data_IF_100565299207
#
_entry.id   IF_100565299207
#
_cell.length_a   1.000
_cell.length_b   1.000
_cell.length_c   1.000
_cell.angle_alpha   90.00
_cell.angle_beta   90.00
_cell.angle_gamma   90.00
#
_symmetry.space_group_name_H-M   'P 1'
#
loop_
_entity.id
_entity.type
_entity.pdbx_description
1 polymer ?
#
# COMPACT_ATOMS: atom_id res chain seq x y z
N UNK A 1 55.54 -35.83 -0.31
CA UNK A 1 54.61 -35.27 -1.07
C UNK A 1 53.23 -35.22 -0.67
N UNK A 2 52.87 -34.64 -0.18
CA UNK A 2 51.25 -33.72 -0.29
C UNK A 2 50.81 -32.73 -0.47
N UNK A 3 50.02 -33.23 -2.09
CA UNK A 3 49.64 -31.97 -3.22
C UNK A 3 48.36 -31.50 -2.24
N UNK A 4 48.57 -30.29 -1.41
CA UNK A 4 47.15 -29.19 -0.73
C UNK A 4 46.78 -28.97 -2.30
N UNK A 5 45.80 -29.55 -2.70
CA UNK A 5 44.70 -28.74 -3.58
C UNK A 5 43.81 -28.07 -2.96
N UNK A 6 44.34 -26.56 -3.29
CA UNK A 6 43.50 -25.78 -2.81
C UNK A 6 42.32 -25.74 -3.27
N UNK A 7 41.03 -25.69 -2.84
CA UNK A 7 39.60 -25.50 -3.29
C UNK A 7 39.90 -24.10 -3.46
N UNK A 8 39.89 -23.39 -4.91
CA UNK A 8 39.14 -22.17 -4.83
C UNK A 8 37.82 -22.19 -5.04
N UNK A 9 37.12 -21.90 -3.62
CA UNK A 9 35.94 -21.54 -3.45
C UNK A 9 35.42 -19.86 -4.49
N UNK A 10 34.72 -20.31 -5.30
CA UNK A 10 33.87 -19.26 -6.37
C UNK A 10 33.31 -18.67 -5.55
N UNK A 11 33.45 -17.96 -4.96
CA UNK A 11 32.10 -16.92 -4.35
C UNK A 11 31.71 -16.54 -5.68
N UNK A 12 30.23 -16.90 -6.02
CA UNK A 12 29.29 -15.93 -6.55
C UNK A 12 28.88 -15.10 -5.99
N UNK A 13 29.34 -13.94 -6.23
CA UNK A 13 28.84 -12.79 -6.44
C UNK A 13 27.63 -12.67 -6.58
N UNK A 14 26.28 -12.69 -6.34
CA UNK A 14 25.27 -12.57 -6.91
C UNK A 14 24.81 -10.51 -7.10
N UNK A 15 25.68 -10.26 -8.66
CA UNK A 15 25.62 -9.08 -8.43
C UNK A 15 24.07 -8.14 -8.55
N UNK A 16 24.34 -7.09 -8.34
CA UNK A 16 23.18 -6.66 -7.68
C UNK A 16 22.39 -6.23 -9.78
N UNK A 17 22.31 -6.96 -10.56
CA UNK A 17 22.20 -6.56 -11.87
C UNK A 17 21.05 -7.27 -12.61
N UNK A 18 20.13 -7.49 -11.54
CA UNK A 18 18.95 -7.80 -11.77
C UNK A 18 17.55 -7.01 -12.09
N UNK A 19 17.75 -5.76 -11.86
CA UNK A 19 17.33 -4.12 -11.87
C UNK A 19 17.32 -3.87 -12.96
N UNK A 20 17.18 -2.89 -14.45
CA UNK A 20 17.53 -2.36 -14.56
C UNK A 20 17.06 -0.49 -14.85
N UNK A 21 16.84 0.54 -14.38
CA UNK A 21 16.56 1.57 -14.71
C UNK A 21 15.83 2.49 -16.12
N UNK A 22 14.08 2.09 -15.93
CA UNK A 22 13.72 2.09 -16.57
C UNK A 22 13.11 3.87 -16.80
N UNK A 23 12.52 4.25 -15.68
CA UNK A 23 12.23 5.68 -16.12
C UNK A 23 12.62 6.29 -14.77
N UNK A 24 12.28 7.83 -14.64
CA UNK A 24 12.34 9.00 -13.34
C UNK A 24 11.17 10.10 -13.87
N UNK A 25 10.37 10.08 -12.29
CA UNK A 25 9.43 11.07 -12.67
C UNK A 25 9.76 12.32 -11.66
N UNK A 26 9.72 13.51 -11.37
CA UNK A 26 10.04 14.15 -10.62
C UNK A 26 8.56 13.90 -9.72
N UNK A 27 9.08 13.65 -7.90
CA UNK A 27 7.99 13.55 -7.25
C UNK A 27 7.37 14.97 -7.00
N UNK A 28 6.19 15.43 -6.82
CA UNK A 28 5.50 17.17 -6.63
C UNK A 28 3.97 16.16 -5.59
N UNK A 29 4.46 15.69 -4.90
CA UNK A 29 3.52 15.00 -4.04
C UNK A 29 3.81 14.66 -2.67
N UNK A 30 2.65 14.20 -1.48
CA UNK A 30 2.56 13.98 -0.17
C UNK A 30 2.82 12.54 -0.11
N UNK A 31 2.95 11.73 -0.85
CA UNK A 31 3.02 10.30 -1.72
C UNK A 31 2.76 9.88 -2.32
N UNK A 32 2.99 8.58 -2.90
CA UNK A 32 2.52 8.12 -4.28
C UNK A 32 2.11 6.08 -3.85
N UNK A 33 1.25 6.15 -4.61
CA UNK A 33 1.21 4.09 -4.88
C UNK A 33 1.02 4.15 -5.88
N UNK A 34 0.59 2.59 -6.73
CA UNK A 34 0.82 1.55 -7.81
C UNK A 34 -0.60 0.75 -7.71
N UNK A 35 -0.59 0.07 -8.99
CA UNK A 35 -1.34 -0.41 -9.20
C UNK A 35 -0.54 -1.76 -9.96
N UNK A 36 -1.09 -3.19 -9.94
CA UNK A 36 -1.10 -4.40 -10.24
C UNK A 36 -0.51 -4.36 -11.85
N UNK A 37 -0.96 -3.30 -12.91
CA UNK A 37 -0.54 -3.04 -14.03
C UNK A 37 1.07 -1.98 -14.07
N UNK A 38 1.54 -1.53 -13.49
CA UNK A 38 2.18 -0.68 -13.02
C UNK A 38 2.04 0.65 -13.43
N UNK A 39 0.82 1.16 -12.97
CA UNK A 39 0.92 2.80 -13.10
C UNK A 39 1.14 3.22 -11.57
N UNK A 40 1.68 4.90 -11.86
CA UNK A 40 2.15 5.22 -10.92
C UNK A 40 0.99 6.35 -10.22
N UNK A 41 0.29 6.31 -9.21
CA UNK A 41 -0.30 7.79 -8.65
C UNK A 41 -0.01 8.25 -7.32
N UNK A 42 0.49 9.77 -8.24
CA UNK A 42 1.30 10.63 -7.27
C UNK A 42 0.02 11.37 -6.70
N UNK A 43 -0.13 11.53 -5.34
CA UNK A 43 -1.03 12.70 -4.88
C UNK A 43 -0.47 13.56 -3.85
N UNK A 44 -0.93 14.97 -4.62
CA UNK A 44 -0.68 16.07 -3.88
C UNK A 44 -1.62 16.50 -4.06
N UNK A 45 -1.84 16.95 -2.23
CA UNK A 45 -2.83 17.62 -1.39
C UNK A 45 -4.45 17.39 -2.24
N UNK A 46 -4.56 17.93 -3.16
CA UNK A 46 -6.11 18.33 -3.77
C UNK A 46 -6.05 17.23 -5.50
N UNK A 47 -4.80 16.96 -5.86
CA UNK A 47 -4.98 16.12 -7.04
C UNK A 47 -3.93 14.92 -7.08
N UNK A 48 -4.69 14.07 -8.03
CA UNK A 48 -3.79 12.82 -8.07
C UNK A 48 -3.42 12.94 -9.58
N UNK A 49 -2.05 12.89 -9.88
CA UNK A 49 -1.23 12.69 -10.88
C UNK A 49 -0.95 11.32 -10.97
N UNK A 50 -1.58 10.28 -12.75
CA UNK A 50 -1.49 9.11 -12.94
C UNK A 50 -0.39 8.95 -14.24
N UNK A 51 1.08 8.15 -13.68
CA UNK A 51 1.73 7.96 -14.66
C UNK A 51 1.63 6.35 -14.94
N UNK A 52 2.33 6.45 -16.49
CA UNK A 52 2.58 5.10 -17.01
C UNK A 52 3.82 4.88 -16.33
N UNK A 53 4.71 3.02 -16.30
CA UNK A 53 6.11 2.96 -16.04
C UNK A 53 7.16 3.81 -16.55
N UNK A 54 6.95 4.03 -18.12
CA UNK A 54 7.77 4.93 -18.65
C UNK A 54 7.97 6.35 -18.16
N UNK A 55 7.13 6.55 -17.00
CA UNK A 55 7.06 7.87 -16.72
C UNK A 55 5.68 9.03 -17.50
N UNK A 56 5.14 8.79 -18.28
CA UNK A 56 4.30 9.50 -19.30
C UNK A 56 3.13 9.92 -18.59
N UNK A 57 2.93 10.80 -17.97
CA UNK A 57 1.79 11.35 -17.53
C UNK A 57 0.60 11.41 -18.16
N UNK A 58 -0.54 10.41 -17.88
CA UNK A 58 -1.67 9.54 -18.71
C UNK A 58 -2.92 11.13 -18.47
N UNK A 59 -3.34 10.87 -16.80
CA UNK A 59 -4.57 11.11 -16.21
C UNK A 59 -4.19 12.28 -15.60
N UNK A 60 -4.92 13.11 -14.94
CA UNK A 60 -4.88 13.69 -13.62
C UNK A 60 -6.56 14.02 -13.13
N UNK A 61 -6.91 14.08 -11.89
CA UNK A 61 -7.62 14.73 -10.91
C UNK A 61 -7.93 15.48 -10.45
N UNK A 62 -8.43 16.18 -10.03
CA UNK A 62 -9.05 17.09 -8.59
C UNK A 62 -10.01 16.64 -8.54
N UNK A 63 -10.38 17.91 -6.94
CA UNK A 63 -11.96 17.85 -6.52
C UNK A 63 -11.89 19.29 -5.49
N UNK A 64 -12.29 20.42 -6.22
CA UNK A 64 -12.26 21.61 -5.36
C UNK A 64 -13.35 21.46 -4.25
N UNK A 65 -14.37 20.93 -4.49
CA UNK A 65 -15.32 20.69 -2.79
C UNK A 65 -14.99 19.95 -1.88
N UNK A 66 -13.39 19.15 -2.15
CA UNK A 66 -12.77 18.30 -0.86
C UNK A 66 -11.66 18.22 -1.18
N UNK A 67 -11.26 19.64 -0.44
CA UNK A 67 -10.06 20.11 -0.38
C UNK A 67 -8.77 18.94 -0.65
N UNK A 68 -8.75 18.45 0.61
CA UNK A 68 -7.19 17.36 0.70
C UNK A 68 -7.52 15.80 1.03
N UNK A 69 -7.20 14.95 -0.05
CA UNK A 69 -7.19 13.93 0.06
C UNK A 69 -6.03 12.88 0.98
N UNK A 70 -6.97 12.07 1.92
CA UNK A 70 -6.88 12.16 2.99
C UNK A 70 -5.78 10.28 2.43
N UNK A 71 -6.52 9.67 1.81
CA UNK A 71 -5.60 8.59 1.31
C UNK A 71 -6.50 8.10 -0.17
N UNK A 72 -5.74 7.16 -0.32
CA UNK A 72 -6.11 6.77 -2.28
C UNK A 72 -5.66 5.15 -2.00
N UNK A 73 -6.40 4.19 -3.05
CA UNK A 73 -6.12 2.55 -2.67
C UNK A 73 -6.15 2.57 -4.40
N UNK A 74 -5.44 2.28 -4.88
CA UNK A 74 -5.12 1.57 -6.47
C UNK A 74 -5.05 0.32 -6.34
N UNK A 75 -5.61 -0.61 -5.36
CA UNK A 75 -5.34 -2.12 -5.62
C UNK A 75 -5.93 -2.55 -6.75
N UNK A 76 -7.43 -2.41 -6.97
CA UNK A 76 -7.81 -2.12 -7.82
C UNK A 76 -7.68 -1.27 -9.33
N UNK A 77 -7.27 -1.24 -10.36
CA UNK A 77 -6.85 -0.29 -11.40
C UNK A 77 -7.74 0.15 -12.39
N UNK A 78 -9.54 -0.76 -12.12
CA UNK A 78 -10.62 -0.30 -13.00
C UNK A 78 -11.43 0.78 -11.71
N UNK A 79 -11.25 0.50 -10.01
CA UNK A 79 -11.85 1.30 -9.45
C UNK A 79 -11.10 2.12 -7.98
N UNK A 80 -10.52 2.83 -8.31
CA UNK A 80 -9.44 3.55 -7.58
C UNK A 80 -10.49 4.28 -6.78
N UNK A 81 -9.89 3.79 -5.12
CA UNK A 81 -11.09 5.13 -4.11
C UNK A 81 -10.39 5.69 -3.69
N UNK A 82 -10.59 7.29 -3.38
CA UNK A 82 -10.38 8.12 -2.80
C UNK A 82 -10.65 8.38 -1.46
N UNK A 83 -10.46 9.11 -0.73
CA UNK A 83 -11.09 9.13 0.53
C UNK A 83 -10.65 10.79 1.36
N UNK A 84 -11.70 11.62 1.75
CA UNK A 84 -12.04 12.95 1.66
C UNK A 84 -12.18 13.19 3.50
N UNK A 85 -11.22 12.82 4.32
CA UNK A 85 -11.31 12.59 5.92
C UNK A 85 -12.19 13.77 6.32
N UNK A 86 -11.60 14.69 6.29
CA UNK A 86 -12.26 16.33 6.83
C UNK A 86 -14.37 16.45 6.08
N UNK A 87 -13.99 15.85 5.17
CA UNK A 87 -15.56 15.65 4.44
C UNK A 87 -16.60 14.57 4.93
N UNK A 88 -15.85 13.66 5.60
CA UNK A 88 -16.27 11.89 5.39
C UNK A 88 -16.71 11.56 4.16
N UNK A 89 -16.16 11.77 2.86
CA UNK A 89 -16.53 11.48 1.84
C UNK A 89 -15.67 10.10 1.15
N UNK A 90 -16.18 9.20 0.53
CA UNK A 90 -15.38 8.11 -0.43
C UNK A 90 -15.74 8.26 -1.85
N UNK A 91 -15.13 8.36 -2.55
CA UNK A 91 -15.20 8.42 -4.23
C UNK A 91 -14.64 7.10 -4.71
N UNK A 92 -15.32 7.10 -5.92
CA UNK A 92 -14.20 5.85 -6.70
C UNK A 92 -14.42 6.54 -8.12
N UNK A 93 -12.97 7.02 -8.80
CA UNK A 93 -12.38 6.72 -9.53
C UNK A 93 -12.32 5.82 -10.64
N UNK A 94 -12.38 5.61 -12.44
CA UNK A 94 -12.03 4.66 -13.19
C UNK A 94 -10.81 4.70 -13.60
N UNK A 95 -10.20 3.63 -14.36
CA UNK A 95 -8.91 4.13 -15.36
C UNK A 95 -8.36 5.28 -15.89
N UNK A 96 -9.17 6.16 -16.36
CA UNK A 96 -8.93 7.54 -16.87
C UNK A 96 -9.21 8.87 -15.57
N UNK A 97 -9.24 7.90 -14.07
CA UNK A 97 -9.03 8.98 -13.03
C UNK A 97 -10.92 9.58 -13.50
N UNK A 98 -11.74 9.01 -14.02
CA UNK A 98 -13.13 9.65 -13.96
C UNK A 98 -14.11 9.24 -13.25
N UNK A 99 -14.87 9.85 -12.49
CA UNK A 99 -15.47 9.82 -10.98
C UNK A 99 -16.61 8.46 -11.84
N UNK A 100 -16.33 7.22 -11.18
CA UNK A 100 -17.83 6.22 -11.80
C UNK A 100 -19.25 6.67 -11.16
N UNK A 101 -19.31 7.62 -9.90
CA UNK A 101 -20.37 7.73 -9.45
C UNK A 101 -20.07 9.34 -8.49
N UNK A 102 -21.08 9.77 -8.28
CA UNK A 102 -21.42 10.36 -7.10
C UNK A 102 -20.52 10.30 -5.66
N UNK A 103 -19.42 10.66 -5.31
CA UNK A 103 -18.92 10.30 -3.63
C UNK A 103 -20.00 10.27 -2.59
N UNK A 104 -19.78 9.30 -1.83
CA UNK A 104 -20.42 8.79 -0.94
C UNK A 104 -20.25 9.86 0.25
N UNK A 105 -21.29 9.91 1.33
CA UNK A 105 -21.27 10.59 3.01
C UNK A 105 -21.20 9.24 3.43
N UNK A 106 -20.07 9.31 4.26
CA UNK A 106 -20.22 8.75 5.13
C UNK A 106 -20.72 8.46 6.35
N UNK A 107 -21.19 10.06 6.71
CA UNK A 107 -22.17 10.56 7.33
C UNK A 107 -23.83 10.10 7.06
N UNK A 108 -24.14 9.76 5.83
CA UNK A 108 -25.54 9.53 5.28
C UNK A 108 -25.27 7.87 5.45
N UNK A 109 -24.16 6.76 5.65
CA UNK A 109 -24.27 5.76 6.11
C UNK A 109 -23.98 5.58 7.75
N UNK A 110 -23.99 6.82 8.26
CA UNK A 110 -23.89 6.82 10.16
C UNK A 110 -22.41 5.82 10.66
N UNK A 111 -21.47 6.53 9.63
CA UNK A 111 -20.32 6.05 10.15
C UNK A 111 -19.83 7.30 10.82
N UNK A 112 -20.07 7.16 12.03
CA UNK A 112 -19.35 8.46 12.95
C UNK A 112 -17.64 8.36 12.91
N UNK A 113 -17.08 9.16 13.06
CA UNK A 113 -15.76 9.37 13.00
C UNK A 113 -14.83 8.70 12.00
N UNK A 114 -14.95 8.16 10.26
CA UNK A 114 -14.34 7.69 9.66
C UNK A 114 -12.66 7.93 10.17
N UNK A 115 -11.69 6.97 10.53
CA UNK A 115 -10.34 7.12 10.54
C UNK A 115 -9.92 6.90 9.14
N UNK A 116 -10.07 5.44 9.20
CA UNK A 116 -9.68 5.02 7.12
C UNK A 116 -9.98 4.45 6.37
N UNK A 117 -10.17 4.14 5.24
CA UNK A 117 -10.84 3.43 4.39
C UNK A 117 -9.93 2.64 3.52
N UNK A 118 -10.31 1.70 2.82
CA UNK A 118 -9.93 0.81 1.72
C UNK A 118 -10.87 0.29 0.61
N UNK A 119 -10.62 -0.01 -0.46
CA UNK A 119 -10.95 -1.05 -1.48
C UNK A 119 -11.22 -2.31 -0.37
N UNK A 120 -12.23 -3.10 -1.18
CA UNK A 120 -12.62 -3.93 -0.98
C UNK A 120 -12.65 -5.04 -2.23
N UNK A 121 -12.12 -6.70 -2.04
CA UNK A 121 -12.01 -7.35 -3.49
C UNK A 121 -13.20 -7.66 -4.22
N UNK A 122 -14.25 -8.04 -2.59
CA UNK A 122 -15.91 -8.23 -3.14
C UNK A 122 -16.44 -7.00 -3.55
N UNK A 123 -15.97 -6.10 -3.85
CA UNK A 123 -16.87 -4.45 -4.62
C UNK A 123 -17.01 -4.19 -3.77
N UNK A 124 -16.95 -3.87 -2.66
CA UNK A 124 -17.13 -2.93 -1.45
C UNK A 124 -15.98 -2.11 -0.96
N UNK A 125 -16.39 -1.51 0.24
CA UNK A 125 -15.11 -0.77 1.10
C UNK A 125 -15.16 -0.99 2.22
N UNK A 126 -14.19 -1.00 2.89
CA UNK A 126 -13.93 -1.30 4.70
C UNK A 126 -13.52 0.50 5.05
N UNK A 127 -13.87 0.57 6.24
CA UNK A 127 -13.97 1.48 7.06
C UNK A 127 -13.53 1.52 8.53
N UNK A 128 -12.12 2.10 8.97
CA UNK A 128 -12.31 1.54 10.77
C UNK A 128 -13.06 3.19 11.08
N UNK A 129 -13.98 2.79 12.15
CA UNK A 129 -15.00 3.88 12.67
C UNK A 129 -13.65 3.97 13.85
N UNK A 130 -13.41 5.53 14.01
CA UNK A 130 -12.76 5.91 15.16
C UNK A 130 -13.24 6.18 16.49
N UNK A 131 -14.85 6.36 16.52
CA UNK A 131 -15.54 6.04 17.71
C UNK A 131 -15.83 4.96 17.79
N UNK A 132 -16.62 3.58 17.54
CA UNK A 132 -16.67 2.37 18.12
C UNK A 132 -15.61 1.68 17.53
N UNK A 133 -14.17 1.97 17.19
CA UNK A 133 -12.73 1.56 17.11
C UNK A 133 -13.37 -0.25 16.41
N UNK A 134 -13.91 -0.14 15.47
CA UNK A 134 -14.34 -1.06 14.81
C UNK A 134 -14.30 -1.01 13.10
N UNK A 135 -13.82 -2.51 12.81
CA UNK A 135 -14.19 -2.10 10.87
C UNK A 135 -15.55 -2.32 10.73
N UNK A 136 -15.89 -1.84 9.51
CA UNK A 136 -17.07 -1.24 8.70
C UNK A 136 -17.18 -2.08 7.19
N UNK A 137 -17.84 -3.02 7.07
CA UNK A 137 -17.91 -3.65 5.66
C UNK A 137 -18.99 -2.75 5.10
N UNK A 138 -19.21 -2.17 3.60
CA UNK A 138 -20.19 -1.88 2.78
C UNK A 138 -19.95 -1.92 1.51
N UNK A 139 -21.28 -3.23 1.37
CA UNK A 139 -21.11 -3.57 -0.13
C UNK A 139 -21.08 -2.63 -1.42
N UNK A 140 -21.41 -2.29 -2.64
CA UNK A 140 -21.08 -1.88 -3.72
C UNK A 140 -22.79 -0.91 -3.34
N UNK A 141 -23.92 -1.51 -2.88
CA UNK A 141 -25.12 -1.17 -2.67
C UNK A 141 -24.86 -0.11 -1.43
N UNK A 142 -24.03 0.06 -1.38
CA UNK A 142 -23.86 1.08 0.31
C UNK A 142 -24.96 0.17 1.51
N UNK A 143 -24.87 -1.30 1.55
CA UNK A 143 -25.73 -1.57 2.88
C UNK A 143 -23.86 -2.26 3.54
N UNK A 144 -24.51 -1.95 4.57
CA UNK A 144 -23.50 -2.64 6.17
C UNK A 144 -23.67 -3.75 6.37
N UNK A 145 -22.96 -4.53 5.28
CA UNK A 145 -23.06 -5.87 5.68
C UNK A 145 -21.69 -6.57 6.42
N UNK A 146 -21.26 -6.08 6.83
CA UNK A 146 -20.33 -6.57 8.10
C UNK A 146 -19.56 -6.02 9.33
N UNK A 147 -19.77 -5.77 10.31
CA UNK A 147 -19.48 -5.25 11.39
C UNK A 147 -18.78 -5.92 12.43
N UNK A 148 -17.50 -5.52 12.35
CA UNK A 148 -16.05 -6.30 13.06
C UNK A 148 -16.42 -6.03 14.28
N UNK A 149 -15.14 -6.70 15.03
CA UNK A 149 -15.06 -7.17 16.49
C UNK A 149 -14.61 -5.81 17.00
N UNK A 150 -15.10 -4.97 18.48
CA UNK A 150 -14.52 -3.81 18.76
C UNK A 150 -13.13 -3.76 19.27
N UNK A 151 -12.03 -3.44 19.27
CA UNK A 151 -10.87 -3.29 19.36
C UNK A 151 -10.08 -2.43 20.30
N UNK A 152 -10.79 -1.98 20.53
CA UNK A 152 -11.21 -0.60 21.50
C UNK A 152 -9.89 -0.98 23.05
N UNK A 153 -10.30 -2.11 23.55
CA UNK A 153 -9.67 -2.40 24.93
C UNK A 153 -8.46 -3.26 24.49
N UNK A 154 -8.08 -3.76 23.14
CA UNK A 154 -6.75 -4.12 22.58
C UNK A 154 -6.02 -3.05 21.93
N UNK A 155 -6.32 -1.80 22.32
CA UNK A 155 -5.71 -0.96 21.89
C UNK A 155 -4.72 0.23 22.72
N UNK A 156 -3.28 0.43 22.47
CA UNK A 156 -2.76 1.00 23.34
C UNK A 156 -2.84 2.45 23.83
N UNK A 157 -2.51 3.41 24.54
CA UNK A 157 -3.06 4.85 24.84
C UNK A 157 -2.43 5.24 24.17
N UNK A 158 -2.76 6.69 23.42
CA UNK A 158 -2.40 7.88 22.13
C UNK A 158 -2.25 6.54 20.96
N UNK A 159 -2.00 5.69 20.73
CA UNK A 159 -2.14 4.89 19.23
C UNK A 159 -3.35 5.78 18.20
N UNK A 160 -2.68 5.56 17.40
CA UNK A 160 -3.83 6.38 15.96
C UNK A 160 -3.65 5.37 14.98
N UNK A 161 -4.81 5.26 14.25
CA UNK A 161 -4.76 4.20 13.01
C UNK A 161 -3.94 5.15 11.74
N UNK A 162 -3.00 3.80 11.52
CA UNK A 162 -2.37 5.08 10.48
C UNK A 162 -2.34 4.66 8.45
N UNK A 163 -2.66 3.26 8.29
CA UNK A 163 -3.12 2.55 7.54
C UNK A 163 -4.18 1.27 7.54
N UNK A 164 -4.50 1.13 6.29
CA UNK A 164 -5.57 0.37 6.24
C UNK A 164 -5.27 -0.24 4.75
N UNK A 165 -5.49 -1.49 4.64
CA UNK A 165 -5.87 -2.34 3.41
C UNK A 165 -6.26 -3.71 3.59
N UNK A 166 -7.21 -4.60 2.51
CA UNK A 166 -7.51 -5.76 2.10
C UNK A 166 -6.67 -5.62 1.27
N UNK A 167 -6.22 -7.71 1.47
CA UNK A 167 -5.47 -8.10 0.57
C UNK A 167 -5.36 -9.71 0.71
N UNK A 168 -5.87 -10.57 0.29
CA UNK A 168 -5.79 -12.35 0.31
C UNK A 168 -6.91 -12.02 1.14
N UNK A 169 -8.22 -12.12 1.12
CA UNK A 169 -9.12 -11.86 2.10
C UNK A 169 -8.70 -11.53 3.65
N UNK A 170 -8.20 -10.82 4.12
CA UNK A 170 -7.65 -10.27 5.35
C UNK A 170 -7.54 -8.90 5.04
N UNK A 171 -7.91 -8.23 6.36
CA UNK A 171 -7.80 -6.39 6.40
C UNK A 171 -6.80 -6.54 7.10
N UNK A 172 -5.92 -5.73 6.90
CA UNK A 172 -4.54 -5.09 7.97
C UNK A 172 -4.86 -3.91 8.09
N UNK A 173 -5.06 -3.47 9.55
CA UNK A 173 -5.06 -2.14 10.04
C UNK A 173 -3.65 -1.66 10.75
N UNK A 174 -2.98 -0.98 10.43
CA UNK A 174 -1.68 -0.15 11.26
C UNK A 174 -1.99 0.51 12.05
N UNK A 175 -1.29 0.80 13.50
CA UNK A 175 -1.21 1.77 14.08
C UNK A 175 -0.12 2.30 14.43
N UNK A 176 0.40 3.02 15.09
CA UNK A 176 1.53 4.24 15.18
C UNK A 176 2.72 3.67 15.95
N UNK A 177 2.25 2.36 16.74
CA UNK A 177 2.52 1.62 18.05
C UNK A 177 3.49 0.61 17.40
N UNK A 178 3.40 0.92 16.22
CA UNK A 178 4.22 -0.72 15.54
C UNK A 178 3.44 -2.14 16.06
N UNK A 179 2.36 -1.93 16.22
CA UNK A 179 1.02 -2.79 15.82
C UNK A 179 0.14 -3.40 14.49
N UNK A 180 0.09 -4.35 13.56
CA UNK A 180 -0.47 -4.19 12.57
C UNK A 180 -1.17 -4.92 13.33
N UNK A 181 -3.26 -5.08 13.09
CA UNK A 181 -4.27 -6.04 13.60
C UNK A 181 -4.25 -6.34 12.44
N UNK A 182 -4.46 -7.93 12.51
CA UNK A 182 -5.24 -8.66 11.60
C UNK A 182 -6.22 -9.08 11.34
N UNK A 183 -7.56 -8.77 10.10
CA UNK A 183 -8.59 -9.49 10.67
C UNK A 183 -9.25 -10.06 9.37
N UNK A 184 -9.59 -10.93 9.37
CA UNK A 184 -10.32 -12.20 8.30
C UNK A 184 -11.05 -11.54 7.41
N UNK A 185 -11.77 -11.58 6.41
CA UNK A 185 -12.66 -10.93 5.88
C UNK A 185 -13.93 -10.31 5.91
N UNK A 186 -14.54 -10.98 7.13
CA UNK A 186 -15.76 -10.49 7.81
C UNK A 186 -15.46 -9.91 8.83
N UNK A 187 -14.41 -9.11 9.17
CA UNK A 187 -14.02 -8.55 10.21
C UNK A 187 -13.69 -8.95 11.93
N UNK A 188 -13.40 -10.17 11.90
CA UNK A 188 -13.41 -10.34 12.73
C UNK A 188 -11.66 -10.75 13.45
N UNK A 189 -10.90 -10.18 14.59
CA UNK A 189 -10.25 -10.42 14.52
C UNK A 189 -9.16 -11.88 14.66
N UNK A 190 -7.69 -11.90 14.31
CA UNK A 190 -7.45 -13.07 14.03
C UNK A 190 -5.86 -12.78 15.01
N UNK A 191 -5.21 -11.61 14.78
CA UNK A 191 -4.26 -11.54 15.28
C UNK A 191 -3.27 -10.18 15.11
N UNK A 192 -2.49 -9.32 16.18
CA UNK A 192 -1.30 -8.76 15.91
C UNK A 192 0.11 -8.92 15.63
N UNK A 193 0.56 -8.02 14.11
CA UNK A 193 1.81 -8.12 14.08
C UNK A 193 3.14 -7.07 14.45
N UNK A 194 3.77 -7.64 15.14
CA UNK A 194 4.49 -6.39 15.82
C UNK A 194 5.68 -6.27 15.18
N UNK A 195 6.06 -5.00 13.98
CA UNK A 195 7.21 -4.99 13.27
C UNK A 195 7.23 -3.18 13.09
N UNK A 196 8.33 -3.03 12.80
CA UNK A 196 8.43 -1.58 12.78
C UNK A 196 8.12 -0.67 11.67
N UNK A 197 7.21 -0.86 11.61
CA UNK A 197 6.55 0.11 10.06
C UNK A 197 5.91 1.28 10.50
N UNK A 198 6.62 2.25 9.84
CA UNK A 198 6.83 3.22 10.50
C UNK A 198 5.10 4.24 9.55
N UNK A 199 4.71 4.01 8.26
CA UNK A 199 3.39 4.71 7.50
C UNK A 199 2.51 3.12 7.05
N UNK A 200 3.45 3.26 6.45
CA UNK A 200 2.59 1.77 5.49
C UNK A 200 3.55 0.66 5.29
N UNK A 201 2.48 0.07 4.16
CA UNK A 201 3.01 -1.48 3.92
C UNK A 201 2.11 -1.74 2.90
N UNK A 202 3.16 -2.91 2.03
CA UNK A 202 2.59 -3.50 0.77
C UNK A 202 2.38 -5.06 0.85
N UNK A 203 0.73 -5.31 1.17
CA UNK A 203 1.00 -6.76 1.07
C UNK A 203 1.36 -8.02 0.01
N UNK A 204 2.23 -8.59 -0.60
CA UNK A 204 2.15 -9.68 -1.51
C UNK A 204 2.68 -11.07 -1.38
N UNK A 205 1.86 -11.66 -1.65
CA UNK A 205 1.26 -13.45 -0.82
C UNK A 205 0.89 -13.03 0.54
N UNK A 206 1.93 -13.72 1.00
CA UNK A 206 2.35 -13.94 2.52
C UNK A 206 3.21 -12.63 3.28
N UNK A 207 3.40 -11.91 2.66
CA UNK A 207 4.65 -11.15 2.95
C UNK A 207 4.22 -9.74 3.12
N UNK A 208 4.74 -8.96 4.02
CA UNK A 208 4.60 -7.20 4.31
C UNK A 208 6.19 -6.63 3.60
N UNK A 209 6.19 -6.06 3.03
CA UNK A 209 6.96 -5.29 2.34
C UNK A 209 6.77 -3.95 2.97
N UNK A 210 7.49 -3.55 3.69
CA UNK A 210 7.87 -1.95 4.18
C UNK A 210 9.54 -1.56 4.43
N UNK A 211 9.60 -0.46 4.78
CA UNK A 211 10.91 0.28 5.39
C UNK A 211 11.09 0.28 6.50
N UNK A 212 12.11 0.18 7.16
CA UNK A 212 12.35 0.15 8.65
C UNK A 212 13.91 0.58 8.50
N UNK A 213 14.59 1.56 9.27
CA UNK A 213 15.83 2.02 9.38
C UNK A 213 16.52 1.95 7.88
N UNK A 214 15.98 2.60 6.77
CA UNK A 214 16.20 2.92 6.10
C UNK A 214 16.68 1.48 5.24
N UNK A 215 16.51 0.45 5.50
CA UNK A 215 16.21 -0.78 4.74
C UNK A 215 14.83 -1.52 4.42
N UNK A 216 14.86 -2.58 3.04
CA UNK A 216 14.05 -3.00 2.76
C UNK A 216 13.63 -4.57 3.66
N UNK A 217 12.48 -4.46 4.45
CA UNK A 217 11.97 -5.36 5.21
C UNK A 217 11.21 -6.24 4.55
N UNK A 218 11.47 -7.24 4.36
CA UNK A 218 10.47 -8.22 3.97
C UNK A 218 10.03 -8.95 5.30
N UNK A 219 8.42 -9.35 5.54
CA UNK A 219 8.32 -9.97 6.81
C UNK A 219 7.14 -10.70 6.34
N UNK A 220 7.49 -12.26 6.58
CA UNK A 220 6.40 -13.12 6.54
C UNK A 220 5.55 -13.16 7.83
N UNK A 221 3.92 -13.07 7.47
CA UNK A 221 3.08 -12.80 8.51
C UNK A 221 2.43 -13.74 8.87
N UNK A 222 2.71 -15.09 8.60
CA UNK A 222 2.55 -16.29 9.04
C UNK A 222 3.66 -16.45 9.66
N UNK A 223 4.98 -16.78 9.22
CA UNK A 223 5.80 -17.44 9.61
C UNK A 223 6.52 -16.32 10.50
N UNK A 224 6.33 -14.76 11.17
CA UNK A 224 6.63 -13.74 11.08
C UNK A 224 8.40 -13.96 11.22
N UNK A 225 8.97 -14.43 9.74
CA UNK A 225 10.37 -14.33 9.35
C UNK A 225 10.36 -13.00 8.94
N UNK A 226 11.55 -12.37 9.19
CA UNK A 226 12.32 -11.18 8.63
C UNK A 226 13.19 -11.18 7.07
N UNK A 227 13.39 -10.82 6.28
CA UNK A 227 14.60 -11.04 5.44
C UNK A 227 14.89 -9.25 4.81
N UNK A 228 15.92 -8.63 4.71
CA UNK A 228 16.05 -7.62 4.20
C UNK A 228 16.77 -7.90 2.89
N UNK A 229 15.90 -7.57 1.94
CA UNK A 229 15.71 -7.07 0.24
C UNK A 229 16.92 -6.25 -0.09
N UNK A 230 17.89 -7.01 -1.10
CA UNK A 230 18.85 -6.11 -1.76
C UNK A 230 18.17 -5.62 -2.78
N UNK A 231 18.06 -3.93 -2.94
CA UNK A 231 17.22 -3.03 -4.01
C UNK A 231 18.41 -1.87 -3.99
N UNK A 232 17.82 -1.34 -5.61
CA UNK A 232 18.62 -0.44 -6.12
C UNK A 232 19.09 0.38 -4.89
N UNK A 233 20.30 1.30 -4.97
CA UNK A 233 20.37 2.04 -3.97
C UNK A 233 20.38 3.51 -4.48
N UNK A 234 19.33 4.05 -3.39
CA UNK A 234 18.72 5.51 -4.17
C UNK A 234 19.32 6.34 -2.84
N UNK A 235 19.15 8.01 -2.86
CA UNK A 235 19.39 8.73 -1.78
C UNK A 235 18.74 8.62 -0.98
N UNK A 236 18.39 8.59 0.49
CA UNK A 236 17.44 8.91 1.19
C UNK A 236 15.94 8.61 0.50
N UNK A 237 15.76 7.08 0.63
CA UNK A 237 14.20 6.71 0.39
C UNK A 237 13.58 6.78 0.95
N UNK A 238 11.89 6.86 1.20
CA UNK A 238 11.00 7.77 1.73
C UNK A 238 9.42 6.37 1.39
N UNK A 239 9.72 5.77 0.23
CA UNK A 239 8.70 5.51 -0.50
C UNK A 239 9.42 3.90 -1.57
N UNK A 240 8.49 2.72 -1.23
CA UNK A 240 8.86 1.35 -2.10
C UNK A 240 7.04 0.88 -2.48
N UNK A 241 7.06 1.32 -4.13
CA UNK A 241 6.35 -0.24 -4.62
C UNK A 241 6.81 -1.45 -5.02
N UNK A 242 6.18 -2.85 -5.36
CA UNK A 242 6.62 -3.72 -6.03
C UNK A 242 5.60 -4.13 -6.79
N UNK A 243 5.16 -4.23 -7.92
CA UNK A 243 3.90 -4.62 -8.96
C UNK A 243 4.70 -5.16 -9.97
N UNK A 244 4.07 -6.64 -10.56
CA UNK A 244 4.61 -7.08 -11.60
C UNK A 244 5.97 -7.57 -11.48
N UNK A 245 6.51 -6.58 -12.48
CA UNK A 245 8.10 -6.99 -12.78
C UNK A 245 8.91 -5.67 -11.95
N UNK A 246 8.09 -4.52 -11.84
CA UNK A 246 8.67 -3.46 -11.53
C UNK A 246 8.73 -2.98 -10.30
N UNK A 247 10.25 -2.13 -9.91
CA UNK A 247 10.50 -1.95 -8.52
C UNK A 247 10.09 -0.29 -8.71
N UNK A 248 9.57 0.09 -7.56
CA UNK A 248 9.36 1.77 -7.61
C UNK A 248 10.14 2.17 -6.37
N UNK A 249 10.94 3.33 -6.46
CA UNK A 249 11.59 3.98 -5.46
C UNK A 249 11.39 5.28 -5.38
N UNK A 250 11.04 5.63 -4.40
CA UNK A 250 10.98 7.03 -4.40
C UNK A 250 12.22 7.59 -3.06
N UNK A 251 12.29 8.67 -3.40
CA UNK A 251 13.52 9.94 -2.45
C UNK A 251 11.94 11.37 -2.45
N UNK A 252 12.66 12.16 -1.74
CA UNK A 252 11.91 13.65 -2.02
C UNK A 252 11.98 14.62 -2.74
N UNK A 253 12.42 14.09 -3.96
CA UNK A 253 12.56 14.54 -5.36
C UNK A 253 12.21 14.02 -6.51
N UNK A 254 12.04 12.62 -6.30
CA UNK A 254 11.88 12.05 -7.78
C UNK A 254 11.39 10.65 -7.24
N UNK A 255 10.68 9.63 -8.00
CA UNK A 255 10.72 8.19 -8.12
C UNK A 255 11.01 7.27 -9.38
N UNK A 256 11.78 6.57 -8.79
CA UNK A 256 12.65 5.74 -9.76
C UNK A 256 11.79 4.58 -9.91
N UNK A 257 11.69 4.49 -11.40
CA UNK A 257 11.16 3.32 -11.88
C UNK A 257 12.22 1.76 -12.16
N UNK A 258 12.42 0.78 -11.43
CA UNK A 258 13.33 -0.30 -12.08
C UNK A 258 12.56 -1.03 -12.29
N UNK A 259 12.57 -1.67 -13.65
CA UNK A 259 12.52 -3.32 -14.32
C UNK A 259 13.11 -4.85 -13.96
N UNK A 260 12.66 -5.37 -12.96
CA UNK A 260 13.15 -6.67 -12.74
C UNK A 260 13.36 -7.49 -13.90
N UNK A 261 14.74 -7.72 -13.96
CA UNK A 261 14.96 -8.53 -15.90
C UNK A 261 14.94 -10.41 -15.16
N UNK A 262 15.35 -10.56 -14.30
CA UNK A 262 15.12 -12.08 -13.48
C UNK A 262 13.28 -12.50 -13.54
N UNK A 263 12.39 -11.68 -13.42
CA UNK A 263 11.12 -11.95 -13.48
C UNK A 263 11.04 -12.21 -14.86
N UNK A 264 11.24 -11.44 -15.92
CA UNK A 264 10.89 -12.22 -17.46
C UNK A 264 11.40 -13.29 -17.97
N UNK A 265 12.18 -14.26 -17.31
CA UNK A 265 13.14 -15.44 -17.43
C UNK A 265 12.45 -16.47 -17.04
N UNK A 266 11.36 -16.20 -16.51
CA UNK A 266 10.28 -17.25 -15.46
C UNK A 266 9.00 -17.34 -16.27
N UNK A 267 8.81 -16.35 -17.12
CA UNK A 267 7.34 -16.78 -18.01
C UNK A 267 7.52 -17.24 -19.68
N UNK A 268 8.67 -17.99 -19.94
CA UNK A 268 8.90 -18.98 -20.61
C UNK A 268 9.25 -20.14 -20.20
#
# INVERSE_FOLDING_TARGET
MIKIISILILFLFVSANDFEKKSEIKFEGQYFTTDKLGFIYVVNKESIKKYTPEGILKHTYSNAKYSEISSIDATNPMRILVFYKEFNQVLFLDNTLSEIRSAISLDDLNVESPELVCSSYDSGFWVFNGFTKQLLYFNNNLQLIHKGVEIGSMLKENSLPTFIIEKNNQVFLNMSNQETFVFDRFGNFKSIIYADIAKDFQVIDNNLYFFSNQHLIKLDHVLLKTDTLNIPIIENPIALRIESNYLFLANTNSIFVFQNLSALNKSE
#
